data_IF_945749085924
#
_entry.id   IF_945749085924
#
_cell.length_a   1.000
_cell.length_b   1.000
_cell.length_c   1.000
_cell.angle_alpha   90.00
_cell.angle_beta   90.00
_cell.angle_gamma   90.00
#
_symmetry.space_group_name_H-M   'P 1'
#
loop_
_entity.id
_entity.type
_entity.pdbx_description
1 polymer ?
#
# COMPACT_ATOMS: atom_id res chain seq x y z
N UNK A 1 13.17 15.14 15.96
CA UNK A 1 12.07 15.17 14.87
C UNK A 1 11.33 13.89 14.26
N UNK A 2 10.15 13.67 14.68
CA UNK A 2 9.59 12.25 14.19
C UNK A 2 9.09 12.41 12.64
N UNK A 3 9.83 11.48 11.70
CA UNK A 3 8.57 11.68 10.33
C UNK A 3 7.50 10.53 10.39
N UNK A 4 6.71 11.36 9.49
CA UNK A 4 5.47 10.26 10.05
C UNK A 4 5.64 9.14 8.82
N UNK A 5 4.72 8.17 9.03
CA UNK A 5 4.82 7.09 7.86
C UNK A 5 3.79 7.69 7.11
N UNK A 6 3.89 7.41 5.75
CA UNK A 6 3.04 7.77 4.71
C UNK A 6 2.94 6.54 3.71
N UNK A 7 3.63 5.80 3.93
CA UNK A 7 3.79 4.32 3.08
C UNK A 7 3.86 2.76 3.80
N UNK A 8 2.95 2.12 2.93
CA UNK A 8 3.05 0.76 3.68
C UNK A 8 3.86 0.38 3.01
N UNK A 9 5.06 -0.97 3.36
CA UNK A 9 5.95 -2.07 2.09
C UNK A 9 5.25 -3.28 2.22
N UNK A 10 5.74 -3.94 1.34
CA UNK A 10 4.79 -5.21 1.33
C UNK A 10 5.23 -6.12 2.90
N UNK A 11 6.03 -5.70 3.87
CA UNK A 11 6.10 -6.93 5.18
C UNK A 11 4.90 -6.00 6.24
N UNK A 12 4.94 -4.58 5.52
CA UNK A 12 3.79 -4.18 6.59
C UNK A 12 2.78 -4.86 5.96
N UNK A 13 2.45 -4.75 4.70
CA UNK A 13 0.97 -5.15 4.21
C UNK A 13 0.92 -6.76 4.09
N UNK A 14 1.93 -7.47 4.66
CA UNK A 14 1.91 -9.22 4.83
C UNK A 14 1.36 -9.39 6.26
N UNK A 15 1.86 -8.43 7.49
CA UNK A 15 1.35 -8.08 8.62
C UNK A 15 -0.20 -8.13 8.45
N UNK A 16 -0.39 -6.72 8.27
CA UNK A 16 -1.71 -6.55 8.11
C UNK A 16 -2.85 -7.29 7.64
N UNK A 17 -2.53 -7.85 6.50
CA UNK A 17 -3.76 -8.78 5.69
C UNK A 17 -3.43 -10.25 5.91
N UNK A 18 -2.27 -10.31 6.99
CA UNK A 18 -1.91 -11.82 7.15
C UNK A 18 -1.76 -12.69 5.84
N UNK A 19 -1.25 -11.88 5.10
CA UNK A 19 -1.00 -12.71 3.74
C UNK A 19 0.45 -13.18 3.66
N UNK A 20 1.17 -13.87 2.28
CA UNK A 20 2.27 -13.81 1.85
C UNK A 20 2.94 -12.94 1.52
N UNK A 21 4.51 -12.87 1.52
CA UNK A 21 5.16 -11.71 1.22
C UNK A 21 4.66 -11.57 -0.42
N UNK A 22 4.89 -12.60 -1.50
CA UNK A 22 4.27 -12.60 -2.49
C UNK A 22 2.77 -11.75 -2.94
N UNK A 23 1.82 -12.31 -2.13
CA UNK A 23 0.56 -11.96 -1.78
C UNK A 23 0.60 -10.35 -1.30
N UNK A 24 1.06 -9.75 -0.80
CA UNK A 24 1.89 -8.17 -0.44
C UNK A 24 1.97 -7.26 -1.38
N UNK A 25 3.13 -8.18 -1.91
CA UNK A 25 3.64 -7.37 -3.55
C UNK A 25 2.37 -7.08 -4.67
N UNK A 26 1.61 -7.77 -4.86
CA UNK A 26 0.40 -8.06 -5.66
C UNK A 26 -0.42 -7.09 -5.36
N UNK A 27 -1.03 -7.14 -3.98
CA UNK A 27 -1.72 -6.16 -3.68
C UNK A 27 -0.92 -4.41 -3.71
N UNK A 28 -0.11 -4.10 -3.56
CA UNK A 28 0.36 -3.05 -3.74
C UNK A 28 0.80 -2.60 -5.18
N UNK A 29 1.08 -3.78 -5.80
CA UNK A 29 0.94 -3.51 -7.30
C UNK A 29 -0.83 -3.12 -7.78
N UNK A 30 -1.58 -3.25 -7.46
CA UNK A 30 -3.32 -3.67 -7.78
C UNK A 30 -3.48 -2.09 -7.52
N UNK A 31 -3.14 -1.73 -6.32
CA UNK A 31 -3.50 -0.65 -5.71
C UNK A 31 -2.71 0.74 -6.52
N UNK A 32 -1.39 0.59 -6.59
CA UNK A 32 -0.21 1.58 -7.18
C UNK A 32 -1.09 1.44 -8.50
N UNK A 33 -1.38 0.37 -9.65
CA UNK A 33 -2.05 1.14 -10.90
C UNK A 33 -3.07 1.49 -10.66
N UNK A 34 -4.34 1.20 -9.93
CA UNK A 34 -5.32 2.51 -9.45
C UNK A 34 -5.23 3.92 -9.00
N UNK A 35 -3.84 4.15 -8.54
CA UNK A 35 -3.85 5.15 -8.14
C UNK A 35 -3.06 5.63 -9.75
N UNK A 36 -2.24 5.54 -10.18
CA UNK A 36 -1.75 6.00 -11.80
C UNK A 36 -2.59 5.68 -12.70
N UNK A 37 -3.84 5.25 -12.14
CA UNK A 37 -4.68 5.76 -13.35
C UNK A 37 -5.63 6.79 -12.79
N UNK A 38 -5.70 7.54 -11.74
CA UNK A 38 -6.43 8.59 -11.53
C UNK A 38 -5.11 9.46 -11.52
N UNK A 39 -4.06 9.22 -12.30
CA UNK A 39 -3.04 10.39 -12.35
C UNK A 39 -2.43 10.46 -11.19
N UNK A 40 -2.02 9.78 -10.07
CA UNK A 40 -1.42 10.08 -8.78
C UNK A 40 -0.26 9.28 -9.19
N UNK A 41 0.88 10.36 -8.55
CA UNK A 41 2.28 9.05 -8.51
C UNK A 41 2.30 8.01 -7.15
N UNK A 42 3.68 7.15 -8.04
CA UNK A 42 3.43 6.01 -7.21
C UNK A 42 5.03 5.57 -7.11
N UNK A 43 5.51 5.15 -5.49
CA UNK A 43 6.40 4.21 -5.69
C UNK A 43 6.48 2.82 -5.54
N UNK A 44 7.26 2.36 -6.46
CA UNK A 44 7.43 0.92 -6.29
C UNK A 44 8.09 0.24 -4.91
N UNK A 45 7.08 -0.98 -5.13
CA UNK A 45 6.74 -1.63 -3.92
C UNK A 45 6.23 -0.79 -2.80
N UNK A 46 5.75 0.26 -2.63
CA UNK A 46 5.31 0.79 -1.28
C UNK A 46 3.79 1.22 -1.90
N UNK A 47 3.05 1.68 -1.34
CA UNK A 47 1.83 2.12 -1.36
C UNK A 47 1.16 2.97 -0.34
N UNK A 48 0.35 3.89 -0.52
CA UNK A 48 -0.03 5.36 0.16
C UNK A 48 -0.47 4.71 1.41
N UNK A 49 -0.49 4.49 3.04
CA UNK A 49 -1.48 4.77 3.68
C UNK A 49 -3.03 4.87 3.54
N UNK A 50 -2.70 5.96 3.46
CA UNK A 50 -4.32 6.24 3.25
C UNK A 50 -5.12 5.69 1.98
N UNK A 51 -4.57 5.63 1.00
CA UNK A 51 -5.55 4.78 -0.19
C UNK A 51 -5.95 3.37 0.23
N UNK A 52 -4.65 2.94 0.92
CA UNK A 52 -4.74 0.96 1.22
C UNK A 52 -5.85 1.35 2.22
N UNK A 53 -5.75 2.30 3.12
CA UNK A 53 -7.22 1.76 4.46
C UNK A 53 -8.36 2.24 3.52
N UNK A 54 -8.24 2.91 2.61
CA UNK A 54 -9.76 3.50 2.05
C UNK A 54 -9.79 2.14 1.45
N UNK A 55 -9.58 1.28 0.39
CA UNK A 55 -9.73 0.32 -0.27
C UNK A 55 -10.44 -0.95 0.91
N UNK A 56 -9.29 -1.01 1.67
CA UNK A 56 -9.63 -1.90 2.73
C UNK A 56 -10.46 -1.77 3.41
N UNK A 57 -11.16 -0.30 4.20
CA UNK A 57 -11.68 0.33 5.24
C UNK A 57 -11.29 -0.14 6.65
N UNK A 58 -9.86 -0.10 6.36
CA UNK A 58 -9.34 -0.35 7.93
C UNK A 58 -9.24 1.53 8.61
N UNK A 59 -10.25 1.24 9.80
CA UNK A 59 -9.65 2.50 10.50
C UNK A 59 -8.53 2.90 10.42
#
# INVERSE_FOLDING_TARGET
MKIKKYFYNAKDIMKILEISLSQAYKVIRELNEELKQKGIRVQRGKVAIEYFNERYKIA
#
